data_IF_916921462606
#
_entry.id   IF_916921462606
#
_cell.length_a   1.000
_cell.length_b   1.000
_cell.length_c   1.000
_cell.angle_alpha   90.00
_cell.angle_beta   90.00
_cell.angle_gamma   90.00
#
_symmetry.space_group_name_H-M   'P 1'
#
loop_
_entity.id
_entity.type
_entity.pdbx_description
1 polymer ?
#
# COMPACT_ATOMS: atom_id res chain seq x y z
N UNK A 1 14.95 11.43 19.70
CA UNK A 1 15.96 12.26 19.09
C UNK A 1 15.57 13.27 18.51
N UNK A 2 16.90 14.47 18.84
CA UNK A 2 16.37 15.83 18.11
C UNK A 2 16.14 15.37 16.78
N UNK A 3 15.37 15.97 16.48
CA UNK A 3 14.37 16.40 15.06
C UNK A 3 15.58 16.66 14.23
N UNK A 4 15.83 16.33 13.32
CA UNK A 4 17.03 17.12 12.27
C UNK A 4 16.34 17.65 11.15
N UNK A 5 17.13 19.01 10.97
CA UNK A 5 16.75 20.22 9.99
C UNK A 5 16.49 19.40 8.49
N UNK A 6 15.62 20.05 7.74
CA UNK A 6 15.48 19.71 6.43
C UNK A 6 17.15 19.60 6.08
N UNK A 7 17.61 20.99 6.17
CA UNK A 7 19.29 21.02 5.85
C UNK A 7 19.89 19.99 6.11
N UNK A 8 20.20 18.86 7.51
CA UNK A 8 20.79 17.84 7.79
C UNK A 8 20.05 16.73 7.03
N UNK A 9 18.95 16.65 6.77
CA UNK A 9 18.35 15.32 6.01
C UNK A 9 18.59 15.15 4.60
N UNK A 10 18.83 16.61 4.13
CA UNK A 10 19.17 16.72 2.52
C UNK A 10 20.58 16.88 2.50
N UNK A 11 21.79 16.58 3.73
CA UNK A 11 23.13 16.28 3.40
C UNK A 11 23.04 14.86 3.66
N UNK A 12 22.33 14.32 4.35
CA UNK A 12 22.52 12.69 4.83
C UNK A 12 22.31 12.39 3.24
N UNK A 13 20.52 12.66 2.67
CA UNK A 13 20.31 12.06 1.62
C UNK A 13 21.43 11.93 -0.15
N UNK A 14 22.08 13.35 0.09
CA UNK A 14 22.94 13.38 -0.81
C UNK A 14 24.25 12.40 -0.50
N UNK A 15 24.57 12.48 0.63
CA UNK A 15 25.34 11.61 0.76
C UNK A 15 25.21 9.91 1.02
N UNK A 16 24.32 9.59 0.90
CA UNK A 16 23.67 8.43 0.74
C UNK A 16 23.63 7.92 -0.80
N UNK A 17 23.04 8.82 -1.41
CA UNK A 17 22.75 9.01 -2.77
C UNK A 17 23.91 8.50 -3.78
N UNK A 18 25.10 9.47 -3.31
CA UNK A 18 26.62 9.54 -3.92
C UNK A 18 26.98 7.76 -4.01
N UNK A 19 26.57 7.30 -2.55
CA UNK A 19 27.57 5.73 -1.74
C UNK A 19 26.87 4.92 -2.86
N UNK A 20 25.08 4.84 -2.77
CA UNK A 20 24.31 3.89 -3.41
C UNK A 20 24.68 4.21 -5.18
N UNK A 21 24.87 5.18 -6.10
CA UNK A 21 25.19 5.05 -7.13
C UNK A 21 26.67 4.86 -7.31
N UNK A 22 28.01 4.58 -6.39
CA UNK A 22 28.75 4.33 -6.79
C UNK A 22 28.52 2.56 -7.05
N UNK A 23 28.13 2.45 -5.50
CA UNK A 23 27.57 0.64 -5.34
C UNK A 23 27.43 -0.30 -6.65
N UNK A 24 25.85 0.39 -6.88
CA UNK A 24 25.29 -0.11 -8.13
C UNK A 24 25.93 -0.02 -9.33
N UNK A 25 26.77 0.93 -9.46
CA UNK A 25 27.67 1.05 -10.93
C UNK A 25 28.43 0.57 -11.00
N UNK A 26 29.41 -0.21 -9.96
CA UNK A 26 30.49 -0.89 -9.32
C UNK A 26 30.21 -2.54 -9.58
N UNK A 27 28.80 -2.75 -8.73
CA UNK A 27 27.97 -4.32 -8.65
C UNK A 27 27.11 -4.76 -9.45
N UNK A 28 25.99 -4.06 -10.04
CA UNK A 28 25.06 -4.28 -10.49
C UNK A 28 25.24 -4.07 -12.28
N UNK A 29 25.73 -5.49 -13.17
CA UNK A 29 25.59 -4.34 -14.45
C UNK A 29 24.26 -4.37 -15.13
N UNK A 30 23.15 -4.18 -14.50
CA UNK A 30 22.07 -3.83 -14.99
C UNK A 30 21.96 -2.37 -14.80
N UNK A 31 22.26 -1.95 -13.36
CA UNK A 31 22.36 -0.55 -13.37
C UNK A 31 23.86 0.36 -14.32
N UNK A 32 25.18 -0.37 -14.18
CA UNK A 32 25.99 -0.22 -14.88
C UNK A 32 25.25 0.54 -16.43
N UNK A 33 25.01 -0.65 -16.97
CA UNK A 33 24.26 -0.64 -18.85
C UNK A 33 23.52 0.76 -18.94
N UNK A 34 22.45 0.61 -17.85
CA UNK A 34 21.25 1.41 -17.74
C UNK A 34 21.58 3.04 -17.89
N UNK A 35 22.66 3.12 -17.09
CA UNK A 35 23.27 4.04 -16.26
C UNK A 35 24.47 4.99 -17.90
N UNK A 36 24.90 3.72 -18.52
CA UNK A 36 26.02 4.37 -19.85
C UNK A 36 24.80 4.54 -20.52
N UNK A 37 23.70 3.63 -21.07
CA UNK A 37 22.52 4.17 -21.93
C UNK A 37 22.10 5.33 -21.86
N UNK A 38 21.96 6.12 -20.51
CA UNK A 38 21.42 7.08 -19.67
C UNK A 38 22.51 8.14 -20.31
N UNK A 39 23.72 8.00 -20.51
CA UNK A 39 25.10 8.90 -20.56
C UNK A 39 25.60 9.63 -19.51
N UNK A 40 24.96 8.98 -18.47
CA UNK A 40 25.13 9.64 -16.59
C UNK A 40 26.39 8.66 -15.94
N UNK A 41 27.33 9.40 -14.99
CA UNK A 41 28.39 8.52 -14.45
C UNK A 41 28.17 8.82 -12.92
N UNK A 42 28.71 7.80 -11.98
CA UNK A 42 28.70 8.02 -10.93
C UNK A 42 29.19 9.56 -9.97
N UNK A 43 30.41 10.05 -11.39
CA UNK A 43 30.68 11.50 -10.97
C UNK A 43 29.56 12.52 -11.26
N UNK A 44 29.24 12.37 -12.00
CA UNK A 44 27.97 13.59 -12.23
C UNK A 44 26.96 13.65 -11.18
N UNK A 45 26.83 12.48 -10.06
CA UNK A 45 25.70 12.58 -9.34
C UNK A 45 26.48 13.57 -7.79
N UNK A 46 26.56 14.36 -7.72
CA UNK A 46 26.89 15.36 -6.49
C UNK A 46 26.16 15.54 -5.38
N UNK A 47 24.72 15.64 -5.34
CA UNK A 47 24.24 15.93 -4.04
C UNK A 47 22.69 15.13 -4.85
N UNK A 48 21.46 15.15 -3.78
CA UNK A 48 20.17 14.46 -4.13
C UNK A 48 19.61 14.83 -5.20
N UNK A 49 20.10 16.67 -5.14
CA UNK A 49 19.57 17.41 -6.65
C UNK A 49 19.48 16.87 -7.90
N UNK A 50 20.47 16.37 -8.08
CA UNK A 50 20.97 15.04 -9.32
C UNK A 50 20.36 14.23 -9.74
N UNK A 51 19.12 13.93 -8.83
CA UNK A 51 18.74 12.56 -8.15
C UNK A 51 17.70 12.58 -10.21
N UNK A 52 17.40 13.30 -10.72
CA UNK A 52 16.39 13.33 -11.68
C UNK A 52 17.47 12.72 -13.64
N UNK A 53 18.80 13.17 -12.81
CA UNK A 53 19.90 12.73 -13.80
C UNK A 53 19.43 11.08 -14.24
N UNK A 54 20.02 9.69 -13.06
CA UNK A 54 19.40 9.11 -12.98
C UNK A 54 18.02 8.18 -14.09
N UNK A 55 18.23 6.90 -14.30
CA UNK A 55 17.54 6.36 -15.33
C UNK A 55 16.49 6.05 -14.02
N UNK A 56 14.95 5.75 -14.30
CA UNK A 56 13.48 5.11 -13.82
C UNK A 56 13.84 3.52 -13.64
N UNK A 57 14.14 2.70 -12.75
CA UNK A 57 13.64 1.30 -12.71
C UNK A 57 12.25 0.47 -12.56
N UNK A 58 11.75 -0.03 -13.18
CA UNK A 58 10.38 -0.63 -13.33
C UNK A 58 10.60 -2.22 -12.61
N UNK A 59 9.27 -1.93 -12.67
CA UNK A 59 9.23 -3.70 -11.79
C UNK A 59 9.20 -4.57 -13.07
N UNK A 60 9.24 -4.26 -14.33
CA UNK A 60 9.86 -4.85 -15.33
C UNK A 60 11.58 -5.76 -15.45
N UNK A 61 11.98 -4.63 -15.38
CA UNK A 61 13.76 -4.76 -15.29
C UNK A 61 14.18 -6.06 -13.87
N UNK A 62 13.27 -5.50 -12.79
CA UNK A 62 13.54 -6.79 -11.90
C UNK A 62 12.97 -8.17 -12.19
N UNK A 63 12.02 -8.12 -13.00
CA UNK A 63 11.57 -9.73 -13.77
C UNK A 63 12.65 -10.19 -14.51
N UNK A 64 13.33 -8.73 -15.68
CA UNK A 64 14.21 -9.10 -16.63
C UNK A 64 15.67 -9.72 -16.00
N UNK A 65 16.21 -9.20 -15.02
CA UNK A 65 16.96 -9.60 -13.96
C UNK A 65 16.91 -10.61 -12.61
N UNK A 66 15.33 -11.49 -13.21
CA UNK A 66 15.17 -12.77 -12.15
C UNK A 66 16.42 -13.73 -12.30
N UNK A 67 16.59 -14.80 -11.44
CA UNK A 67 16.20 -13.98 -9.78
C UNK A 67 17.38 -12.84 -9.07
N UNK A 68 18.81 -12.30 -9.13
CA UNK A 68 19.95 -12.13 -8.61
C UNK A 68 20.04 -10.57 -9.38
N UNK A 69 20.14 -10.49 -10.38
CA UNK A 69 20.86 -9.52 -11.39
C UNK A 69 20.76 -7.99 -11.05
N UNK A 70 19.94 -8.08 -9.78
CA UNK A 70 19.75 -6.74 -9.45
C UNK A 70 20.40 -6.26 -7.70
N UNK A 71 20.85 -7.56 -7.38
CA UNK A 71 21.80 -7.44 -5.91
C UNK A 71 23.26 -6.77 -6.16
N UNK A 72 23.15 -6.41 -5.34
CA UNK A 72 24.50 -5.55 -5.26
C UNK A 72 25.85 -5.88 -4.32
N UNK A 73 25.37 -6.71 -4.07
CA UNK A 73 26.02 -7.67 -2.63
C UNK A 73 25.98 -9.32 -3.11
N UNK A 74 27.62 -9.81 -2.96
CA UNK A 74 27.29 -11.54 -2.61
C UNK A 74 26.40 -12.89 -2.10
N UNK A 75 25.86 -12.75 -2.96
CA UNK A 75 24.77 -14.06 -1.84
C UNK A 75 25.47 -14.26 -0.69
N UNK A 76 26.44 -14.63 -0.38
CA UNK A 76 26.79 -15.15 1.21
C UNK A 76 26.59 -13.83 1.98
N UNK A 77 25.69 -12.46 1.37
CA UNK A 77 25.82 -11.68 2.36
C UNK A 77 24.25 -11.31 2.22
N UNK A 78 23.31 -12.13 1.70
CA UNK A 78 22.12 -12.29 1.90
C UNK A 78 21.64 -12.90 2.69
N UNK A 79 20.89 -12.57 3.71
CA UNK A 79 20.37 -13.12 4.78
C UNK A 79 18.84 -13.73 5.05
N UNK A 80 18.19 -13.00 3.81
CA UNK A 80 16.76 -13.07 3.77
C UNK A 80 16.51 -13.02 2.41
N UNK A 81 15.44 -13.09 1.52
CA UNK A 81 14.66 -13.39 0.37
C UNK A 81 13.21 -13.35 0.98
N UNK A 82 12.63 -12.23 -0.25
CA UNK A 82 11.26 -12.14 0.05
C UNK A 82 11.22 -11.54 -1.49
N UNK A 83 9.47 -12.28 -2.14
CA UNK A 83 9.30 -12.19 -3.12
C UNK A 83 7.72 -11.58 -3.29
N UNK A 84 7.11 -10.72 -4.57
CA UNK A 84 6.19 -10.65 -4.58
C UNK A 84 5.70 -11.56 -5.64
N UNK A 85 4.13 -12.12 -5.57
CA UNK A 85 3.65 -12.67 -6.68
C UNK A 85 3.69 -11.65 -8.39
N UNK A 86 3.95 -12.58 -9.16
CA UNK A 86 3.44 -11.66 -10.52
C UNK A 86 2.80 -12.00 -10.92
N UNK A 87 1.51 -11.15 -11.80
CA UNK A 87 0.82 -11.75 -12.38
C UNK A 87 0.86 -12.24 -14.08
N UNK A 88 2.60 -12.73 -13.93
CA UNK A 88 2.90 -13.06 -15.39
C UNK A 88 3.85 -14.04 -15.02
N UNK A 89 3.83 -14.60 -13.55
CA UNK A 89 4.37 -15.84 -13.69
C UNK A 89 5.92 -15.97 -12.92
N UNK A 90 6.52 -14.56 -13.08
CA UNK A 90 7.62 -14.26 -12.54
C UNK A 90 7.51 -13.79 -11.20
N UNK A 91 8.12 -13.96 -10.07
CA UNK A 91 7.86 -13.90 -9.16
C UNK A 91 9.16 -12.49 -9.32
N UNK A 92 8.84 -11.33 -8.43
CA UNK A 92 9.91 -10.06 -8.07
C UNK A 92 10.69 -10.45 -6.77
N UNK A 93 11.78 -10.47 -6.96
CA UNK A 93 12.92 -10.72 -5.63
C UNK A 93 13.44 -9.89 -4.86
N UNK A 94 13.18 -9.66 -3.84
CA UNK A 94 13.95 -8.55 -3.07
C UNK A 94 14.96 -9.48 -1.94
N UNK A 95 15.92 -9.10 -2.01
CA UNK A 95 17.15 -9.34 -0.84
C UNK A 95 17.76 -8.38 0.03
N UNK A 96 17.77 -9.01 1.10
CA UNK A 96 18.28 -8.07 2.29
C UNK A 96 20.01 -8.86 3.33
N UNK A 97 20.33 -7.86 3.08
CA UNK A 97 21.75 -8.30 4.01
C UNK A 97 21.04 -7.91 5.86
N UNK A 98 22.15 -8.15 6.67
CA UNK A 98 21.46 -7.92 8.03
C UNK A 98 21.64 -6.51 8.09
N UNK A 99 22.11 -5.45 7.94
CA UNK A 99 22.34 -3.81 8.06
C UNK A 99 21.01 -3.63 7.33
N UNK A 100 19.96 -4.49 6.23
CA UNK A 100 18.88 -3.94 5.15
C UNK A 100 17.55 -4.34 6.43
N UNK A 101 17.85 -5.51 7.25
CA UNK A 101 16.79 -6.29 8.25
C UNK A 101 16.78 -5.15 9.24
N UNK A 102 17.95 -4.74 9.73
CA UNK A 102 17.83 -4.20 11.20
C UNK A 102 17.21 -2.28 10.70
N UNK A 103 17.97 -2.15 9.39
CA UNK A 103 17.31 -0.61 8.99
C UNK A 103 15.89 -0.77 8.90
N UNK A 104 15.12 -1.78 8.17
CA UNK A 104 13.79 -2.17 7.88
C UNK A 104 13.09 -1.85 9.25
N UNK A 105 13.71 -2.89 10.07
CA UNK A 105 13.16 -3.09 11.68
C UNK A 105 13.02 -1.87 12.25
N UNK A 106 14.32 -0.76 12.29
CA UNK A 106 13.39 0.38 12.75
C UNK A 106 12.68 1.79 11.79
N UNK A 107 12.74 1.79 10.78
CA UNK A 107 11.63 1.98 9.96
C UNK A 107 10.07 1.45 10.22
N UNK A 108 9.70 0.48 10.46
CA UNK A 108 8.60 -0.11 11.11
C UNK A 108 8.30 0.67 12.71
N UNK A 109 9.76 0.08 13.27
CA UNK A 109 9.41 0.82 15.02
C UNK A 109 9.30 2.36 14.90
N UNK A 110 9.90 3.09 13.86
CA UNK A 110 9.52 4.46 13.87
C UNK A 110 7.76 5.05 13.33
N UNK A 111 7.34 3.65 12.57
CA UNK A 111 5.74 3.76 12.01
C UNK A 111 4.66 3.90 13.45
N UNK A 112 5.48 2.32 14.17
CA UNK A 112 4.50 2.06 15.29
C UNK A 112 4.72 2.77 16.56
N UNK A 113 5.80 3.75 16.66
CA UNK A 113 5.79 4.53 17.63
C UNK A 113 4.95 6.26 16.97
N UNK A 114 4.92 6.53 16.18
CA UNK A 114 4.43 7.29 15.29
C UNK A 114 2.71 7.13 15.79
N UNK A 115 2.39 5.86 15.36
CA UNK A 115 1.01 5.85 15.64
C UNK A 115 0.47 5.87 16.96
N UNK A 116 1.72 5.71 18.33
CA UNK A 116 1.74 5.97 19.63
C UNK A 116 1.21 4.47 20.08
N UNK A 117 1.59 3.45 19.50
CA UNK A 117 1.96 2.20 19.69
C UNK A 117 3.41 1.62 21.16
N UNK A 118 3.39 1.34 22.24
CA UNK A 118 4.46 1.36 23.02
C UNK A 118 4.94 0.06 23.57
N UNK A 119 6.05 0.08 24.03
CA UNK A 119 6.69 -1.07 24.49
C UNK A 119 5.62 -2.63 25.33
N UNK A 120 4.65 -1.39 25.72
CA UNK A 120 3.44 -2.35 27.31
C UNK A 120 2.38 -2.78 26.13
N UNK A 121 2.54 -2.65 24.84
CA UNK A 121 0.91 -3.29 23.55
C UNK A 121 1.63 -4.35 23.16
N UNK A 122 0.71 -5.12 23.30
CA UNK A 122 0.49 -6.70 22.41
C UNK A 122 -0.14 -6.54 21.30
N UNK A 123 0.85 -6.53 20.35
CA UNK A 123 0.47 -6.46 19.01
C UNK A 123 0.03 -8.02 18.26
N UNK A 124 -1.54 -8.47 17.66
CA UNK A 124 -1.79 -9.03 16.69
C UNK A 124 -1.86 -9.02 15.50
N UNK A 125 -0.84 -10.12 15.12
CA UNK A 125 -0.14 -10.02 13.31
C UNK A 125 -0.97 -10.85 12.77
N UNK A 126 -2.24 -10.28 11.75
CA UNK A 126 -2.86 -11.53 10.85
C UNK A 126 -2.84 -11.38 9.30
N UNK A 127 -1.45 -10.45 9.12
CA UNK A 127 -0.27 -10.71 7.85
C UNK A 127 -0.18 -12.05 7.98
N UNK A 128 0.03 -12.27 6.29
CA UNK A 128 0.67 -13.78 6.27
C UNK A 128 2.38 -13.80 6.12
N UNK A 129 3.13 -15.21 6.61
CA UNK A 129 4.72 -14.93 7.45
C UNK A 129 5.04 -15.92 6.26
N UNK A 130 4.75 -15.70 4.95
CA UNK A 130 5.19 -16.47 3.64
C UNK A 130 6.92 -15.26 2.89
N UNK A 131 6.70 -15.92 1.79
CA UNK A 131 7.69 -14.90 1.06
C UNK A 131 7.33 -13.55 0.90
N UNK A 132 6.02 -13.07 1.64
CA UNK A 132 5.43 -11.57 1.66
C UNK A 132 6.37 -10.70 2.32
N UNK A 133 6.41 -9.59 2.53
CA UNK A 133 7.10 -8.59 3.48
C UNK A 133 6.60 -8.35 4.41
N UNK A 134 5.00 -8.27 4.74
CA UNK A 134 4.18 -7.58 5.46
C UNK A 134 3.90 -8.09 6.98
N UNK A 135 4.16 -9.83 7.46
CA UNK A 135 4.11 -10.03 8.66
C UNK A 135 5.44 -9.75 9.51
N UNK A 136 6.39 -10.25 8.44
CA UNK A 136 7.66 -10.04 8.84
C UNK A 136 8.24 -8.47 9.16
N UNK A 137 8.19 -8.08 8.35
CA UNK A 137 7.97 -6.86 8.68
C UNK A 137 8.07 -6.00 9.98
N UNK A 138 6.30 -5.70 10.01
CA UNK A 138 5.86 -5.71 10.89
C UNK A 138 6.32 -6.27 12.73
N UNK A 139 6.83 -7.93 12.63
CA UNK A 139 6.85 -8.19 13.67
C UNK A 139 8.26 -7.60 14.43
N UNK A 140 9.43 -7.66 13.49
CA UNK A 140 10.52 -7.16 13.61
C UNK A 140 10.84 -5.67 13.92
N UNK A 141 10.34 -5.11 13.62
CA UNK A 141 9.23 -3.39 13.97
C UNK A 141 9.09 -3.64 15.38
N UNK A 142 8.04 -4.51 15.66
CA UNK A 142 7.68 -4.60 16.95
C UNK A 142 8.55 -5.03 17.84
N UNK A 143 9.11 -6.05 17.91
CA UNK A 143 10.09 -6.71 18.95
C UNK A 143 10.92 -5.60 19.18
N UNK A 144 11.71 -5.38 17.98
CA UNK A 144 12.71 -3.57 18.14
C UNK A 144 12.52 -2.68 18.98
N UNK A 145 10.89 -2.57 19.24
CA UNK A 145 9.95 -1.37 19.98
C UNK A 145 9.93 -1.77 21.29
N UNK A 146 10.30 -3.10 21.68
CA UNK A 146 9.82 -4.12 23.19
C UNK A 146 7.99 -4.61 23.52
N UNK A 147 7.59 -4.70 21.74
CA UNK A 147 6.22 -5.32 22.38
C UNK A 147 6.11 -6.32 22.16
N UNK A 148 4.74 -6.80 22.87
CA UNK A 148 4.81 -8.71 22.69
C UNK A 148 4.25 -8.82 21.06
N UNK A 149 4.54 -9.70 20.72
CA UNK A 149 3.60 -9.69 19.28
C UNK A 149 3.59 -11.69 19.25
N UNK A 150 2.00 -11.24 18.53
CA UNK A 150 1.50 -12.64 18.59
C UNK A 150 1.59 -12.90 16.76
N UNK A 151 2.56 -13.63 16.59
CA UNK A 151 2.39 -13.48 14.68
C UNK A 151 1.09 -14.63 14.87
N UNK A 152 0.08 -14.68 14.59
CA UNK A 152 -0.84 -15.35 14.21
C UNK A 152 -1.24 -15.33 12.80
N UNK A 153 -0.55 -15.04 11.91
CA UNK A 153 -0.64 -15.07 10.39
C UNK A 153 -1.91 -14.85 9.90
N UNK A 154 -2.02 -14.82 8.38
CA UNK A 154 -3.41 -14.48 8.23
C UNK A 154 -4.69 -15.83 7.82
N UNK A 155 -5.89 -15.89 7.83
CA UNK A 155 -6.74 -16.84 8.01
C UNK A 155 -6.97 -17.08 8.81
N UNK A 156 -8.24 -18.29 9.18
CA UNK A 156 -8.83 -18.65 10.23
C UNK A 156 -9.65 -18.04 11.39
N UNK A 157 -10.81 -17.76 10.83
CA UNK A 157 -10.95 -15.76 11.58
C UNK A 157 -11.67 -16.30 13.08
N UNK A 158 -12.03 -17.77 13.35
CA UNK A 158 -12.35 -18.26 14.15
C UNK A 158 -11.38 -18.36 15.71
N UNK A 159 -10.14 -18.35 14.56
CA UNK A 159 -9.00 -18.56 15.69
C UNK A 159 -8.08 -17.34 15.84
N UNK A 160 -8.19 -16.55 15.27
CA UNK A 160 -7.60 -14.78 15.36
C UNK A 160 -8.74 -14.33 16.55
N UNK A 161 -9.88 -14.44 16.50
CA UNK A 161 -10.83 -13.87 17.54
C UNK A 161 -10.57 -14.68 18.89
N UNK A 162 -10.57 -15.59 18.90
CA UNK A 162 -10.05 -16.11 20.01
C UNK A 162 -8.55 -15.95 20.40
N UNK A 163 -7.68 -16.04 19.74
CA UNK A 163 -6.37 -15.19 20.34
C UNK A 163 -6.05 -13.91 20.45
N UNK A 164 -7.55 -12.94 19.63
CA UNK A 164 -7.07 -11.63 20.18
C UNK A 164 -7.79 -11.30 21.65
N UNK A 165 -8.26 -12.06 22.10
CA UNK A 165 -9.28 -11.99 23.30
C UNK A 165 -8.34 -12.67 24.55
N UNK A 166 -7.62 -13.90 24.16
CA UNK A 166 -6.90 -14.36 25.41
C UNK A 166 -5.56 -13.99 25.65
N UNK A 167 -5.06 -13.69 24.51
CA UNK A 167 -3.71 -12.37 24.43
C UNK A 167 -4.00 -11.03 24.83
N UNK A 168 -4.99 -10.68 25.28
CA UNK A 168 -4.98 -9.41 25.42
C UNK A 168 -4.75 -8.44 24.54
N UNK A 169 -4.81 -8.76 23.19
CA UNK A 169 -3.99 -7.68 22.33
C UNK A 169 -4.61 -6.42 22.37
N UNK A 170 -3.49 -5.43 22.52
CA UNK A 170 -4.00 -3.54 21.82
C UNK A 170 -4.15 -3.07 20.81
N UNK A 171 -3.10 -4.12 19.86
CA UNK A 171 -3.04 -3.53 18.65
C UNK A 171 -3.45 -4.52 17.56
N UNK A 172 -4.27 -4.75 16.50
CA UNK A 172 -4.57 -4.95 15.76
C UNK A 172 -4.00 -4.53 13.99
N UNK A 173 -3.27 -5.54 13.60
CA UNK A 173 -2.06 -5.36 12.32
C UNK A 173 -2.80 -6.93 11.27
N UNK A 174 -3.64 -6.16 10.22
CA UNK A 174 -3.86 -6.63 9.15
C UNK A 174 -4.53 -5.85 8.20
N UNK A 175 -5.16 -6.15 7.02
CA UNK A 175 -5.71 -5.07 5.77
C UNK A 175 -6.82 -4.59 6.16
N UNK A 176 -7.39 -3.67 5.70
CA UNK A 176 -8.49 -2.48 6.07
C UNK A 176 -9.79 -3.59 6.02
N UNK A 177 -9.99 -4.66 4.48
CA UNK A 177 -10.98 -5.01 4.67
C UNK A 177 -10.87 -6.18 5.34
N UNK A 178 -10.06 -7.15 5.97
CA UNK A 178 -10.19 -7.77 6.97
C UNK A 178 -10.58 -7.72 8.39
N UNK A 179 -10.21 -6.52 8.80
CA UNK A 179 -10.57 -5.88 9.95
C UNK A 179 -12.36 -5.71 9.92
N UNK A 180 -12.87 -5.78 9.14
CA UNK A 180 -14.35 -5.78 8.78
C UNK A 180 -14.73 -6.81 9.00
N UNK A 181 -14.25 -7.98 8.35
CA UNK A 181 -14.38 -9.72 8.12
C UNK A 181 -14.49 -9.61 9.89
N UNK A 182 -13.48 -9.29 10.02
CA UNK A 182 -13.30 -9.74 11.80
C UNK A 182 -14.23 -9.14 12.80
N UNK A 183 -14.89 -8.11 12.14
CA UNK A 183 -15.67 -7.16 13.14
C UNK A 183 -17.47 -8.18 12.83
N UNK A 184 -17.42 -8.54 11.50
CA UNK A 184 -18.95 -9.32 11.05
C UNK A 184 -18.76 -10.95 12.27
N UNK A 185 -17.76 -10.90 12.20
CA UNK A 185 -17.17 -12.68 12.87
C UNK A 185 -17.37 -12.54 14.89
N UNK A 186 -17.13 -11.72 14.96
CA UNK A 186 -17.03 -11.28 16.06
C UNK A 186 -18.45 -10.91 16.86
N UNK A 187 -19.41 -10.01 15.54
CA UNK A 187 -21.10 -10.07 16.00
C UNK A 187 -21.50 -11.17 16.03
N UNK A 188 -21.39 -12.20 14.78
CA UNK A 188 -22.02 -13.49 14.43
C UNK A 188 -21.80 -14.99 15.75
N UNK A 189 -20.38 -14.44 16.55
CA UNK A 189 -20.11 -15.08 17.32
C UNK A 189 -20.64 -14.84 18.70
N UNK A 190 -21.74 -13.96 19.00
CA UNK A 190 -22.65 -12.96 19.50
C UNK A 190 -21.40 -12.47 20.91
N UNK A 191 -20.16 -11.84 20.57
CA UNK A 191 -19.43 -11.11 21.31
C UNK A 191 -19.59 -9.60 21.05
N UNK A 192 -19.17 -9.22 21.81
CA UNK A 192 -19.24 -7.57 22.07
C UNK A 192 -17.55 -7.03 21.18
N UNK A 193 -17.66 -6.45 21.10
CA UNK A 193 -15.73 -5.48 20.58
C UNK A 193 -15.39 -5.19 21.53
N UNK A 194 -16.37 -4.66 22.56
CA UNK A 194 -15.92 -4.01 23.95
C UNK A 194 -15.05 -5.31 24.93
N UNK A 195 -15.60 -5.93 24.75
CA UNK A 195 -14.88 -7.13 25.71
C UNK A 195 -13.42 -7.51 25.24
N UNK A 196 -12.96 -6.45 24.25
CA UNK A 196 -11.42 -7.17 23.65
C UNK A 196 -10.28 -5.46 24.07
N UNK A 197 -9.51 -6.19 23.84
CA UNK A 197 -8.55 -4.78 24.51
C UNK A 197 -7.88 -3.89 23.68
N UNK A 198 -8.72 -3.86 22.53
CA UNK A 198 -8.04 -3.15 21.32
C UNK A 198 -7.98 -1.95 21.39
N UNK A 199 -6.74 -0.59 21.26
CA UNK A 199 -6.82 0.19 21.15
C UNK A 199 -6.62 0.64 19.90
N UNK A 200 -5.49 0.16 19.20
CA UNK A 200 -5.42 0.78 17.85
C UNK A 200 -5.40 0.01 17.17
N UNK A 201 -5.41 0.21 15.75
CA UNK A 201 -5.43 -0.55 14.44
C UNK A 201 -4.07 0.58 13.50
N UNK A 202 -3.58 -1.07 12.95
CA UNK A 202 -2.31 -0.55 11.93
C UNK A 202 -2.81 -1.24 10.67
N UNK A 203 -3.42 -0.58 9.57
CA UNK A 203 -3.91 -1.24 8.67
C UNK A 203 -2.82 -0.73 6.84
N UNK A 204 -3.05 -1.88 6.07
CA UNK A 204 -2.69 -1.26 4.71
C UNK A 204 -2.05 -2.73 4.00
N UNK A 205 -1.20 -2.55 2.69
CA UNK A 205 -1.41 -3.82 1.87
C UNK A 205 -2.44 -3.62 0.71
N UNK A 206 -3.55 -2.41 1.34
CA UNK A 206 -4.45 -2.74 -0.02
C UNK A 206 -4.98 -0.88 0.71
N UNK A 207 -5.49 -0.03 -0.96
CA UNK A 207 -5.91 1.15 -0.74
C UNK A 207 -7.48 0.94 -0.18
N UNK A 208 -7.20 1.88 0.63
CA UNK A 208 -8.73 2.46 1.41
C UNK A 208 -9.25 3.65 2.20
N UNK A 209 -10.64 3.97 2.06
CA UNK A 209 -11.14 5.19 1.57
C UNK A 209 -11.25 5.44 3.42
N UNK A 210 -11.17 7.04 3.39
CA UNK A 210 -11.25 7.71 4.81
C UNK A 210 -12.34 7.34 5.33
N UNK A 211 -13.50 7.04 4.69
CA UNK A 211 -15.03 6.44 5.04
C UNK A 211 -14.87 4.88 5.74
N UNK A 212 -13.92 4.33 5.45
CA UNK A 212 -13.69 2.99 5.53
C UNK A 212 -12.68 3.10 6.94
N UNK A 213 -11.84 4.00 7.03
CA UNK A 213 -11.39 4.57 8.41
C UNK A 213 -12.12 4.71 9.57
N UNK A 214 -13.01 5.68 9.32
CA UNK A 214 -14.25 6.15 10.14
C UNK A 214 -15.46 4.85 10.48
N UNK A 215 -15.28 3.87 9.61
CA UNK A 215 -16.57 2.45 9.94
C UNK A 215 -15.38 2.12 10.97
N UNK A 216 -14.16 1.35 10.52
CA UNK A 216 -13.55 0.60 11.43
C UNK A 216 -13.28 1.36 12.83
N UNK A 217 -12.73 3.00 12.73
CA UNK A 217 -12.52 3.56 13.92
C UNK A 217 -13.81 3.46 14.88
N UNK A 218 -15.03 3.65 13.96
CA UNK A 218 -16.40 3.79 15.53
C UNK A 218 -16.99 1.72 15.60
N UNK A 219 -16.66 0.79 14.61
CA UNK A 219 -16.88 -0.48 14.87
C UNK A 219 -16.02 -1.29 16.06
N UNK A 220 -14.96 -0.55 15.80
CA UNK A 220 -14.15 -1.58 17.22
C UNK A 220 -13.42 -0.21 18.09
N UNK A 221 -13.93 0.91 18.21
CA UNK A 221 -13.38 1.79 19.51
C UNK A 221 -12.07 2.15 19.25
N UNK A 222 -11.31 2.02 18.01
CA UNK A 222 -9.91 2.25 18.07
C UNK A 222 -9.33 3.30 17.25
N UNK A 223 -8.21 3.59 17.31
CA UNK A 223 -7.63 4.75 16.52
C UNK A 223 -6.76 3.84 15.48
N UNK A 224 -7.14 4.10 13.88
CA UNK A 224 -7.01 3.67 12.82
C UNK A 224 -5.48 4.64 12.17
N UNK A 225 -4.33 3.55 11.82
CA UNK A 225 -3.20 3.97 10.97
C UNK A 225 -2.93 3.52 9.78
N UNK A 226 -2.90 3.99 8.67
CA UNK A 226 -2.53 3.97 7.69
C UNK A 226 -0.75 3.62 7.08
N UNK A 227 -0.51 1.82 7.12
CA UNK A 227 1.01 1.79 6.91
C UNK A 227 1.28 1.19 5.61
N UNK A 228 2.32 2.23 4.45
CA UNK A 228 2.38 2.16 3.21
C UNK A 228 3.97 1.46 3.02
N UNK A 229 4.09 0.67 2.21
CA UNK A 229 5.15 0.27 1.87
C UNK A 229 4.84 -0.93 0.57
N UNK A 230 6.12 -1.24 -0.23
CA UNK A 230 6.25 -2.12 -1.12
C UNK A 230 7.46 -3.34 -0.82
N UNK A 231 7.14 -4.66 -1.17
CA UNK A 231 8.13 -5.70 -1.03
C UNK A 231 9.35 -5.25 -1.36
N UNK A 232 9.45 -4.65 -2.58
CA UNK A 232 10.33 -4.19 -3.53
C UNK A 232 11.75 -3.32 -3.16
N UNK A 233 10.58 -2.57 -1.91
CA UNK A 233 11.44 -1.37 -1.99
C UNK A 233 11.97 -1.48 -0.19
N UNK A 234 10.77 -2.34 0.78
CA UNK A 234 11.33 -2.64 2.05
C UNK A 234 10.68 -3.54 2.16
N UNK A 235 9.10 -3.56 2.23
CA UNK A 235 7.87 -3.79 2.64
C UNK A 235 7.09 -2.58 3.38
N UNK A 236 6.44 -3.44 4.53
CA UNK A 236 5.61 -2.16 4.91
C UNK A 236 6.71 -1.60 6.00
N UNK A 237 6.39 -0.48 6.25
CA UNK A 237 7.26 0.96 7.16
C UNK A 237 8.03 1.66 6.24
N UNK A 238 7.72 2.24 4.86
CA UNK A 238 7.95 3.03 3.88
C UNK A 238 7.32 4.30 4.94
N UNK A 239 6.13 4.40 4.87
CA UNK A 239 5.50 5.36 5.49
C UNK A 239 4.55 5.07 6.25
N UNK A 240 3.83 6.19 7.17
CA UNK A 240 3.05 5.70 8.04
C UNK A 240 1.85 7.18 8.35
N UNK A 241 0.17 6.85 8.31
CA UNK A 241 -0.39 8.54 8.73
C UNK A 241 -0.09 8.51 10.94
N UNK A 242 -0.41 9.83 10.76
CA UNK A 242 -0.47 10.21 12.06
C UNK A 242 -1.65 10.63 13.08
N UNK A 243 -1.83 10.64 14.36
CA UNK A 243 -2.97 10.98 14.98
C UNK A 243 -3.24 12.62 14.32
N UNK A 244 -2.29 13.36 13.66
CA UNK A 244 -2.81 14.95 13.94
C UNK A 244 -2.82 15.28 12.04
N UNK A 245 -2.93 14.14 11.06
CA UNK A 245 -3.31 14.07 9.91
C UNK A 245 -3.62 12.93 8.91
N UNK A 246 -4.30 12.91 7.97
CA UNK A 246 -4.73 12.15 7.47
C UNK A 246 -3.58 12.02 5.96
N UNK A 247 -2.26 12.88 6.38
CA UNK A 247 -0.85 12.22 5.52
C UNK A 247 -0.08 11.09 5.76
N UNK A 248 0.33 10.28 5.24
CA UNK A 248 1.65 9.42 5.44
C UNK A 248 2.92 10.46 5.77
N UNK A 249 3.91 10.09 6.60
CA UNK A 249 4.99 10.17 7.18
C UNK A 249 6.06 9.30 6.46
N UNK A 250 6.99 9.93 5.27
CA UNK A 250 7.92 9.51 4.62
C UNK A 250 9.16 9.34 5.56
N UNK A 251 9.94 8.12 5.53
CA UNK A 251 11.45 8.28 6.17
C UNK A 251 12.83 8.79 5.67
N UNK A 252 12.54 10.24 4.77
CA UNK A 252 13.09 10.67 4.00
C UNK A 252 14.71 10.78 4.47
N UNK A 253 15.23 9.98 5.56
CA UNK A 253 16.82 9.51 5.62
C UNK A 253 16.63 7.89 5.44
N UNK A 254 15.44 7.45 4.95
CA UNK A 254 15.81 6.08 4.55
C UNK A 254 15.82 6.04 3.26
N UNK A 255 14.07 6.27 2.52
CA UNK A 255 13.55 6.29 1.53
C UNK A 255 13.41 7.87 0.82
N UNK A 256 13.74 7.96 -0.34
CA UNK A 256 13.78 9.67 -0.87
C UNK A 256 12.46 9.02 -2.08
N UNK A 257 11.14 9.72 -1.69
CA UNK A 257 10.31 9.77 -2.47
C UNK A 257 10.40 10.90 -3.66
N UNK A 258 10.07 10.73 -4.75
CA UNK A 258 9.58 11.71 -6.04
C UNK A 258 7.88 11.40 -6.89
N UNK A 259 7.44 12.39 -7.20
CA UNK A 259 6.08 12.59 -8.16
C UNK A 259 6.40 13.05 -9.39
N UNK A 260 6.00 12.23 -10.16
CA UNK A 260 5.97 12.20 -11.29
C UNK A 260 4.82 12.43 -12.64
N UNK A 261 5.23 13.20 -13.46
CA UNK A 261 3.68 12.89 -14.32
C UNK A 261 3.58 11.49 -14.76
N UNK A 262 2.88 10.92 -15.27
CA UNK A 262 2.51 9.50 -15.71
C UNK A 262 2.78 9.36 -17.25
N UNK A 263 2.63 10.37 -17.82
CA UNK A 263 3.24 10.49 -19.53
C UNK A 263 4.27 11.10 -19.85
N UNK A 264 4.53 12.06 -19.06
CA UNK A 264 5.89 12.78 -19.62
C UNK A 264 7.10 12.00 -18.48
N UNK A 265 7.03 11.40 -17.74
CA UNK A 265 7.72 10.96 -16.30
C UNK A 265 9.02 12.11 -15.77
N UNK A 266 8.32 13.69 -16.06
CA UNK A 266 8.86 14.80 -15.72
C UNK A 266 8.83 14.67 -13.99
N UNK A 267 9.64 15.07 -13.44
CA UNK A 267 9.27 15.34 -11.97
C UNK A 267 8.39 16.13 -11.45
N UNK A 268 6.95 16.20 -10.36
CA UNK A 268 6.25 16.99 -10.49
C UNK A 268 6.24 18.06 -9.03
N UNK A 269 5.83 19.41 -9.05
CA UNK A 269 6.19 20.16 -7.63
C UNK A 269 5.56 19.51 -6.74
N UNK A 270 5.86 20.13 -5.17
CA UNK A 270 5.09 19.33 -4.39
C UNK A 270 3.31 20.18 -4.21
N UNK A 271 2.48 19.05 -4.25
CA UNK A 271 1.02 19.42 -4.22
C UNK A 271 0.58 18.81 -5.53
N UNK A 272 1.04 18.68 -6.53
CA UNK A 272 1.19 18.10 -7.71
C UNK A 272 0.38 16.21 -7.54
N UNK A 273 -0.69 15.96 -8.23
CA UNK A 273 -0.94 14.22 -8.14
C UNK A 273 0.14 13.76 -9.56
N UNK A 274 0.40 12.68 -8.81
CA UNK A 274 1.24 12.15 -10.28
C UNK A 274 1.54 10.30 -9.46
N UNK A 275 2.69 9.74 -10.20
CA UNK A 275 3.41 8.26 -10.15
C UNK A 275 4.43 8.49 -9.41
N UNK A 276 4.11 7.62 -7.92
CA UNK A 276 5.02 8.09 -7.07
C UNK A 276 6.29 6.88 -7.21
N UNK A 277 7.56 7.26 -7.06
CA UNK A 277 8.92 6.81 -7.19
C UNK A 277 9.65 7.07 -5.75
N UNK A 278 10.63 5.89 -6.07
CA UNK A 278 11.23 5.83 -4.28
C UNK A 278 12.46 5.20 -4.77
N UNK A 279 13.68 6.05 -4.40
CA UNK A 279 15.63 5.58 -4.03
C UNK A 279 15.39 4.97 -2.76
N UNK A 280 15.71 3.81 -2.65
CA UNK A 280 16.17 3.51 -1.45
C UNK A 280 17.77 3.72 -1.15
N UNK A 281 17.58 4.87 -0.14
CA UNK A 281 19.15 5.10 0.02
C UNK A 281 19.99 4.52 0.96
N UNK A 282 19.44 3.79 1.66
CA UNK A 282 20.30 3.08 2.73
C UNK A 282 20.17 1.63 2.58
N UNK A 283 19.49 0.99 1.70
CA UNK A 283 19.46 -0.07 1.18
C UNK A 283 20.79 -0.56 0.26
N UNK A 284 21.50 -2.01 1.00
CA UNK A 284 22.41 -2.56 0.56
C UNK A 284 22.41 -3.57 -0.39
N UNK A 285 21.49 -4.70 -0.01
CA UNK A 285 21.59 -6.08 -1.05
C UNK A 285 20.69 -6.08 -2.40
N UNK A 286 19.79 -5.03 -2.21
CA UNK A 286 18.77 -4.67 -3.30
C UNK A 286 18.37 -3.43 -3.90
N UNK A 287 19.51 -2.62 -3.59
CA UNK A 287 18.75 -1.30 -3.96
C UNK A 287 18.35 -0.93 -5.21
N UNK A 288 17.63 0.03 -4.86
CA UNK A 288 16.85 0.74 -6.04
C UNK A 288 16.90 1.77 -5.98
N UNK A 289 17.01 2.14 -7.52
CA UNK A 289 17.13 3.57 -8.18
C UNK A 289 15.93 4.28 -8.46
N UNK A 290 15.08 5.33 -8.27
CA UNK A 290 14.14 5.79 -8.94
C UNK A 290 13.07 4.80 -9.78
N UNK A 291 12.84 3.78 -8.11
CA UNK A 291 11.63 2.90 -8.75
C UNK A 291 10.72 3.40 -8.85
N UNK A 292 10.11 3.17 -10.21
CA UNK A 292 8.53 3.49 -10.56
C UNK A 292 7.47 2.63 -9.61
N UNK A 293 6.76 2.67 -8.90
CA UNK A 293 6.01 1.96 -8.03
C UNK A 293 4.50 1.65 -8.58
N UNK A 294 4.28 2.63 -9.89
CA UNK A 294 2.78 2.36 -10.48
C UNK A 294 1.42 3.28 -9.54
N UNK A 295 1.79 3.42 -7.76
CA UNK A 295 0.94 3.64 -6.77
C UNK A 295 0.56 5.44 -7.37
N UNK A 296 -0.32 6.33 -7.57
CA UNK A 296 -0.66 7.22 -7.75
C UNK A 296 -1.28 8.64 -6.69
N UNK A 297 -0.02 9.32 -6.32
CA UNK A 297 -0.06 9.88 -4.87
C UNK A 297 0.01 11.96 -5.22
N UNK A 298 0.48 12.08 -3.75
CA UNK A 298 0.27 13.73 -4.11
C UNK A 298 2.00 13.89 -2.65
N UNK A 299 2.65 14.62 -2.91
CA UNK A 299 3.54 14.74 -1.97
C UNK A 299 3.84 15.89 -1.39
N UNK A 300 4.13 16.69 -0.17
CA UNK A 300 3.71 18.17 0.55
C UNK A 300 5.37 18.08 1.18
N UNK A 301 5.83 18.69 1.23
CA UNK A 301 7.20 18.60 2.41
C UNK A 301 6.84 19.92 3.13
N UNK A 302 6.35 19.43 4.11
CA UNK A 302 5.60 20.51 5.50
C UNK A 302 5.80 19.98 6.59
N UNK A 303 5.91 20.90 7.64
CA UNK A 303 6.08 20.39 9.22
C UNK A 303 4.65 20.32 9.68
N UNK A 304 4.75 18.58 10.03
CA UNK A 304 3.40 18.24 10.70
C UNK A 304 3.14 18.76 12.37
N UNK A 305 1.61 18.88 12.61
CA UNK A 305 1.50 19.47 13.75
C UNK A 305 2.01 18.60 15.12
N UNK A 306 2.53 17.30 14.84
CA UNK A 306 3.37 16.78 15.46
C UNK A 306 4.64 17.15 15.94
N UNK A 307 5.13 17.70 15.12
CA UNK A 307 6.12 18.56 15.46
C UNK A 307 7.65 17.93 13.77
N UNK A 308 6.82 16.71 13.71
CA UNK A 308 8.33 16.35 12.68
C UNK A 308 8.25 16.75 10.97
N UNK A 309 9.43 17.51 10.85
CA UNK A 309 9.69 18.31 9.29
C UNK A 309 10.36 17.06 8.34
N UNK A 310 9.23 16.51 7.47
CA UNK A 310 9.43 15.30 6.76
C UNK A 310 8.41 15.63 5.33
N UNK A 311 8.93 14.59 4.72
CA UNK A 311 7.90 14.51 3.02
C UNK A 311 6.34 13.67 3.79
N UNK A 312 5.65 14.37 3.53
CA UNK A 312 3.99 13.91 3.67
C UNK A 312 3.43 13.40 2.06
N UNK A 313 3.11 12.17 2.33
CA UNK A 313 2.46 11.30 1.03
C UNK A 313 0.97 11.03 1.20
N UNK A 314 0.30 11.95 0.72
CA UNK A 314 -1.25 11.54 0.63
C UNK A 314 -1.46 9.99 0.05
N UNK A 315 -3.15 9.19 0.73
CA UNK A 315 -3.28 8.20 0.61
C UNK A 315 -2.69 7.88 -1.20
N UNK A 316 -2.85 6.29 -1.43
CA UNK A 316 -2.69 6.19 -2.56
C UNK A 316 -4.14 6.36 -3.16
N UNK A 317 -4.29 6.75 -4.37
CA UNK A 317 -5.73 7.25 -4.55
C UNK A 317 -6.29 6.04 -5.99
N UNK A 318 -4.99 5.26 -6.51
CA UNK A 318 -4.91 4.15 -7.67
C UNK A 318 -3.30 3.91 -7.81
N UNK A 319 -3.45 3.30 -8.84
CA UNK A 319 -2.73 2.56 -9.69
C UNK A 319 -2.41 3.15 -11.02
N UNK A 320 -1.02 3.53 -11.83
CA UNK A 320 -1.07 4.08 -13.20
C UNK A 320 -1.30 2.94 -13.79
N UNK A 321 -0.86 1.44 -13.45
CA UNK A 321 -0.83 0.45 -14.22
C UNK A 321 -3.05 -0.60 -13.67
N UNK A 322 -3.43 -0.02 -12.84
CA UNK A 322 -4.31 -0.29 -13.07
C UNK A 322 -5.66 0.98 -13.42
N UNK A 323 -5.45 2.09 -13.99
CA UNK A 323 -5.85 2.99 -14.30
C UNK A 323 -7.14 2.57 -15.47
N UNK A 324 -8.40 2.16 -15.43
CA UNK A 324 -9.18 2.34 -16.72
C UNK A 324 -9.30 3.17 -17.41
N UNK A 325 -9.33 3.47 -18.63
CA UNK A 325 -9.58 3.94 -19.72
C UNK A 325 -11.52 3.45 -20.28
N UNK A 326 -12.17 4.19 -19.65
CA UNK A 326 -13.20 4.19 -20.18
C UNK A 326 -14.01 5.13 -21.24
N UNK A 327 -14.19 4.93 -22.60
CA UNK A 327 -14.50 6.01 -23.13
C UNK A 327 -13.74 7.03 -23.31
N UNK A 328 -12.59 7.49 -22.87
CA UNK A 328 -11.67 8.11 -22.99
C UNK A 328 -11.88 9.28 -21.13
N UNK A 329 -12.14 8.48 -20.81
CA UNK A 329 -12.49 8.89 -19.15
C UNK A 329 -11.41 8.34 -18.46
N UNK A 330 -10.35 8.44 -17.60
CA UNK A 330 -10.02 7.58 -16.82
C UNK A 330 -10.56 7.52 -15.28
N UNK A 331 -10.85 6.27 -15.03
CA UNK A 331 -11.41 6.05 -13.96
C UNK A 331 -10.88 4.98 -13.19
N UNK A 332 -10.14 5.03 -11.64
CA UNK A 332 -9.50 3.79 -11.23
C UNK A 332 -10.28 3.21 -10.10
N UNK A 333 -10.36 1.69 -10.20
CA UNK A 333 -11.08 1.41 -9.25
C UNK A 333 -10.76 1.78 -8.05
N UNK A 334 -10.09 2.29 -7.28
CA UNK A 334 -10.23 3.34 -5.99
C UNK A 334 -11.62 4.04 -5.73
N UNK A 335 -11.22 4.56 -6.89
CA UNK A 335 -12.95 5.74 -7.23
C UNK A 335 -14.15 5.09 -7.52
N UNK A 336 -13.93 4.29 -7.88
CA UNK A 336 -15.53 3.02 -7.24
C UNK A 336 -15.98 3.07 -6.58
N UNK A 337 -14.84 2.33 -5.71
CA UNK A 337 -14.75 1.80 -4.37
C UNK A 337 -15.32 2.66 -3.52
N UNK A 338 -14.53 3.91 -3.41
CA UNK A 338 -15.13 5.19 -2.70
C UNK A 338 -16.65 5.52 -2.54
N UNK A 339 -17.11 5.48 -4.17
CA UNK A 339 -18.39 6.14 -4.36
C UNK A 339 -19.51 4.48 -4.00
N UNK A 340 -18.86 3.38 -3.74
CA UNK A 340 -20.15 2.52 -3.52
C UNK A 340 -20.05 1.92 -1.96
N UNK A 341 -18.73 2.35 -0.96
CA UNK A 341 -18.68 2.62 0.30
C UNK A 341 -19.45 3.52 0.52
N UNK A 342 -19.99 5.12 -0.32
CA UNK A 342 -21.00 5.98 0.75
C UNK A 342 -22.78 5.60 0.21
N UNK A 343 -22.74 4.11 -0.33
CA UNK A 343 -24.09 3.67 -0.26
C UNK A 343 -24.23 2.90 0.75
N UNK A 344 -25.44 3.13 1.49
CA UNK A 344 -25.93 2.21 2.87
C UNK A 344 -26.48 0.48 2.49
N UNK A 345 -26.71 0.26 1.52
CA UNK A 345 -27.21 -0.75 1.00
C UNK A 345 -26.42 -1.74 0.28
N UNK A 346 -25.30 -1.59 -0.20
CA UNK A 346 -24.02 -1.88 -0.53
C UNK A 346 -23.55 -2.75 0.58
N UNK A 347 -22.98 -4.04 0.66
CA UNK A 347 -22.24 -4.77 1.56
C UNK A 347 -20.37 -4.14 1.25
N UNK A 348 -20.11 -3.64 2.21
CA UNK A 348 -18.59 -3.37 1.91
C UNK A 348 -17.87 -4.20 1.53
N UNK A 349 -17.41 -3.69 0.51
CA UNK A 349 -15.89 -4.39 -0.26
C UNK A 349 -16.63 -5.88 -1.31
N UNK A 350 -17.71 -5.90 -1.17
CA UNK A 350 -18.43 -6.93 -2.01
C UNK A 350 -18.57 -6.14 -3.34
N UNK A 351 -18.36 -6.09 -4.25
CA UNK A 351 -18.09 -5.35 -5.74
C UNK A 351 -17.43 -6.27 -6.39
N UNK A 352 -17.48 -6.14 -8.07
CA UNK A 352 -16.84 -6.24 -8.80
C UNK A 352 -17.06 -5.31 -10.11
N UNK A 353 -15.85 -5.27 -10.86
CA UNK A 353 -16.16 -4.30 -11.83
C UNK A 353 -15.75 -5.23 -13.55
N UNK A 354 -16.62 -5.36 -14.22
CA UNK A 354 -16.52 -5.91 -15.47
C UNK A 354 -16.15 -5.15 -16.57
N UNK A 355 -15.16 -5.24 -17.30
CA UNK A 355 -15.02 -4.29 -18.67
C UNK A 355 -15.39 -5.16 -19.79
N UNK A 356 -16.28 -4.59 -20.62
CA UNK A 356 -16.44 -5.50 -22.23
C UNK A 356 -16.30 -4.04 -23.22
N UNK A 357 -16.37 -4.73 -24.46
CA UNK A 357 -16.28 -4.03 -25.75
C UNK A 357 -17.24 -4.60 -26.44
N UNK A 358 -18.87 -3.30 -26.77
CA UNK A 358 -19.77 -3.55 -27.59
C UNK A 358 -19.50 -2.97 -28.62
N UNK A 359 -19.66 -3.57 -29.76
CA UNK A 359 -19.78 -2.52 -31.20
C UNK A 359 -18.32 -1.39 -30.85
N UNK A 360 -17.33 -2.03 -30.69
CA UNK A 360 -15.89 -0.92 -30.66
C UNK A 360 -16.35 -0.04 -29.67
N UNK A 361 -17.52 0.11 -28.63
CA UNK A 361 -17.32 1.09 -27.17
C UNK A 361 -17.04 -0.17 -26.08
N UNK A 362 -16.41 0.78 -25.02
CA UNK A 362 -16.19 0.02 -23.74
C UNK A 362 -17.09 0.61 -23.15
N UNK A 363 -17.47 -0.75 -22.02
CA UNK A 363 -19.12 -0.74 -21.32
C UNK A 363 -17.84 -1.36 -20.34
N UNK A 364 -18.97 -0.74 -19.30
CA UNK A 364 -18.41 -0.80 -17.48
C UNK A 364 -19.43 -1.54 -16.91
N UNK A 365 -19.29 -2.79 -16.18
CA UNK A 365 -20.30 -3.16 -15.46
C UNK A 365 -20.09 -3.33 -14.19
N UNK A 366 -20.60 -3.24 -13.14
CA UNK A 366 -20.00 -2.99 -11.68
C UNK A 366 -21.14 -3.93 -11.04
N UNK A 367 -20.71 -5.42 -10.21
CA UNK A 367 -21.47 -6.19 -9.54
C UNK A 367 -21.84 -6.18 -8.15
N UNK A 368 -22.86 -5.51 -7.46
CA UNK A 368 -22.33 -5.29 -6.23
C UNK A 368 -23.64 -6.26 -5.54
N UNK A 369 -22.66 -6.34 -4.15
CA UNK A 369 -23.75 -7.25 -3.42
C UNK A 369 -24.35 -6.28 -2.25
N UNK A 370 -25.99 -6.84 -2.52
CA UNK A 370 -26.26 -5.94 -0.98
C UNK A 370 -26.53 -6.63 0.16
N UNK A 371 -26.44 -6.33 1.24
CA UNK A 371 -26.75 -5.98 2.33
C UNK A 371 -28.01 -7.06 2.44
N UNK A 372 -28.61 -7.95 3.59
CA UNK A 372 -29.26 -8.57 3.61
C UNK A 372 -30.87 -8.36 3.91
N UNK A 373 -30.49 -7.03 4.67
CA UNK A 373 -31.87 -6.20 4.99
C UNK A 373 -32.15 -5.00 4.06
N UNK A 374 -31.63 -4.56 2.67
CA UNK A 374 -32.36 -4.28 1.70
C UNK A 374 -32.36 -5.20 0.18
N UNK A 375 -31.92 -6.60 0.34
CA UNK A 375 -32.49 -7.62 -0.50
C UNK A 375 -34.30 -8.23 -0.35
N UNK A 376 -34.61 -6.94 -1.15
CA UNK A 376 -35.82 -7.01 -1.33
C UNK A 376 -36.56 -7.94 -2.66
N UNK A 377 -37.90 -8.91 -2.31
CA UNK A 377 -38.62 -9.17 -3.71
C UNK A 377 -39.33 -8.18 -4.71
N UNK A 378 -39.19 -7.16 -3.73
CA UNK A 378 -40.28 -6.06 -4.70
C UNK A 378 -39.05 -5.25 -5.95
N UNK A 379 -39.76 -5.29 -7.20
CA UNK A 379 -38.65 -5.00 -7.88
C UNK A 379 -38.66 -3.38 -8.33
N UNK A 380 -39.41 -2.48 -7.71
CA UNK A 380 -39.69 -1.29 -7.53
C UNK A 380 -38.43 -0.55 -6.64
N UNK A 381 -38.06 -1.36 -5.66
CA UNK A 381 -37.13 -1.27 -4.28
C UNK A 381 -35.86 -1.00 -5.01
N UNK A 382 -35.31 -2.43 -5.38
CA UNK A 382 -34.03 -2.95 -6.48
C UNK A 382 -34.09 -1.84 -7.45
N UNK A 383 -34.78 -1.49 -8.19
CA UNK A 383 -34.29 -0.39 -8.93
C UNK A 383 -34.14 1.07 -9.06
N UNK A 384 -34.68 1.41 -7.47
CA UNK A 384 -34.17 2.92 -6.90
C UNK A 384 -33.05 2.45 -6.64
N UNK A 385 -32.45 1.60 -5.84
CA UNK A 385 -30.80 1.46 -5.51
C UNK A 385 -30.00 1.40 -6.84
N UNK A 386 -30.63 0.96 -7.69
CA UNK A 386 -29.78 0.32 -8.58
C UNK A 386 -29.78 1.97 -9.33
N UNK A 387 -30.99 2.56 -9.80
CA UNK A 387 -30.79 4.06 -10.35
C UNK A 387 -29.87 5.16 -9.46
N UNK A 388 -30.40 4.96 -8.16
CA UNK A 388 -29.26 5.64 -7.33
C UNK A 388 -27.97 5.44 -7.25
N UNK A 389 -27.11 4.24 -7.28
CA UNK A 389 -25.90 3.97 -7.63
C UNK A 389 -25.35 4.60 -8.77
N UNK A 390 -25.91 4.36 -10.06
CA UNK A 390 -26.09 4.76 -11.80
C UNK A 390 -25.73 6.01 -11.48
N UNK A 391 -26.34 7.10 -10.93
CA UNK A 391 -26.20 8.91 -10.49
C UNK A 391 -24.88 9.19 -9.82
N UNK A 392 -24.89 8.13 -8.67
CA UNK A 392 -23.55 8.55 -7.93
C UNK A 392 -22.19 8.17 -9.07
N UNK A 393 -22.19 7.29 -9.86
CA UNK A 393 -21.09 7.00 -10.30
C UNK A 393 -20.93 7.76 -11.86
N UNK A 394 -21.98 8.10 -12.21
CA UNK A 394 -21.78 9.43 -13.35
C UNK A 394 -21.40 10.71 -12.25
N UNK A 395 -22.00 10.96 -10.99
CA UNK A 395 -21.38 11.94 -10.79
C UNK A 395 -20.47 12.53 -10.04
N UNK A 396 -19.67 11.19 -9.95
CA UNK A 396 -18.17 11.29 -9.24
C UNK A 396 -17.19 10.90 -10.12
N UNK A 397 -17.77 10.21 -11.07
CA UNK A 397 -16.60 10.01 -12.23
C UNK A 397 -16.90 10.35 -13.62
N UNK A 398 -17.54 11.19 -13.92
CA UNK A 398 -17.83 11.37 -15.16
C UNK A 398 -18.02 10.45 -16.29
N UNK A 399 -18.51 8.88 -15.96
CA UNK A 399 -18.62 7.58 -16.73
C UNK A 399 -19.71 7.12 -16.29
N UNK A 400 -20.76 6.90 -16.90
CA UNK A 400 -21.91 5.89 -16.60
C UNK A 400 -21.35 4.31 -16.99
N UNK A 401 -21.91 3.42 -15.97
CA UNK A 401 -21.66 2.40 -15.39
C UNK A 401 -23.09 1.36 -15.36
N UNK A 402 -23.32 0.25 -16.14
CA UNK A 402 -24.53 -1.07 -15.56
C UNK A 402 -24.27 -1.27 -14.47
N UNK A 403 -25.43 -1.30 -13.46
CA UNK A 403 -25.19 -1.96 -12.27
C UNK A 403 -25.50 -3.07 -12.31
N UNK A 404 -25.41 -4.04 -11.38
CA UNK A 404 -26.15 -5.26 -11.67
C UNK A 404 -26.02 -5.73 -9.88
N UNK A 405 -27.13 -5.77 -9.28
CA UNK A 405 -27.75 -6.02 -7.87
C UNK A 405 -27.06 -7.31 -8.12
N UNK A 406 -26.20 -8.04 -6.81
CA UNK A 406 -26.15 -9.36 -6.56
C UNK A 406 -26.86 -9.79 -5.02
N UNK A 407 -27.48 -11.01 -5.10
CA UNK A 407 -28.36 -11.59 -3.37
C UNK A 407 -27.01 -11.15 -2.46
N UNK A 408 -26.98 -11.84 -1.44
CA UNK A 408 -26.02 -11.54 -0.12
C UNK A 408 -25.58 -13.16 -0.26
N UNK A 409 -23.71 -13.00 -0.52
CA UNK A 409 -23.47 -14.50 -0.36
C UNK A 409 -22.81 -14.88 -1.88
N UNK A 410 -23.21 -13.95 -2.65
CA UNK A 410 -23.47 -14.37 -3.88
C UNK A 410 -21.36 -14.26 -4.58
N UNK A 411 -21.14 -13.05 -4.09
CA UNK A 411 -19.97 -12.43 -4.27
C UNK A 411 -18.93 -13.15 -3.89
N UNK A 412 -17.94 -14.18 -4.28
CA UNK A 412 -17.19 -15.02 -3.93
C UNK A 412 -15.70 -13.95 -3.77
N UNK A 413 -15.16 -13.73 -3.36
CA UNK A 413 -13.75 -13.03 -3.49
C UNK A 413 -12.70 -13.80 -2.74
N UNK A 414 -11.18 -14.24 -3.34
CA UNK A 414 -10.48 -15.56 -3.34
C UNK A 414 -9.76 -14.51 -1.82
N UNK A 415 -9.43 -15.52 -0.46
CA UNK A 415 -8.36 -15.05 0.31
C UNK A 415 -6.95 -14.16 0.13
N UNK A 416 -6.86 -14.75 -1.24
CA UNK A 416 -5.50 -14.09 -1.48
C UNK A 416 -5.21 -12.63 -2.65
N UNK A 417 -5.22 -11.36 -2.35
CA UNK A 417 -5.42 -10.70 -3.12
C UNK A 417 -6.57 -10.06 -4.27
N UNK A 418 -7.49 -9.87 -3.67
CA UNK A 418 -8.84 -9.66 -4.33
C UNK A 418 -8.73 -9.07 -5.75
N UNK A 419 -9.22 -9.79 -6.36
CA UNK A 419 -9.29 -9.59 -8.33
C UNK A 419 -10.37 -9.29 -8.11
N UNK A 420 -10.69 -7.42 -8.13
CA UNK A 420 -12.39 -6.73 -8.16
C UNK A 420 -12.54 -6.47 -10.07
N UNK A 421 -11.80 -6.70 -10.88
CA UNK A 421 -11.54 -6.15 -12.15
C UNK A 421 -11.40 -7.26 -12.97
N UNK A 422 -12.36 -8.07 -13.94
CA UNK A 422 -12.43 -8.28 -15.33
C UNK A 422 -12.77 -7.51 -16.23
N UNK A 423 -11.47 -7.50 -17.26
CA UNK A 423 -11.21 -6.93 -18.27
C UNK A 423 -11.15 -8.48 -19.45
N UNK A 424 -12.39 -8.22 -20.44
CA UNK A 424 -12.65 -8.82 -21.37
C UNK A 424 -12.20 -8.66 -22.60
N UNK A 425 -12.01 -7.01 -22.49
CA UNK A 425 -11.49 -6.59 -23.81
C UNK A 425 -10.43 -7.17 -24.23
N UNK A 426 -10.54 -7.51 -25.68
CA UNK A 426 -9.50 -8.13 -26.74
C UNK A 426 -9.02 -6.42 -27.10
N UNK A 427 -7.34 -6.36 -27.00
CA UNK A 427 -6.84 -5.31 -27.86
C UNK A 427 -6.20 -5.68 -29.00
#
# INVERSE_FOLDING_TARGET
>A
MSEKTREQIKKEQSKNLIALVKRVYENVPYYKKKMQDAKVKPSDIKSIDDITKLPFTTKQDLRDNYPFGTFAVPMKDIVRLHASSGTTGKLTVAGYTKNDLDMWAEAVKRCLEKAGVTKDDVLHIAFGYGLFTGGLGLHYGAEKLGCTVVPAAAGNTIRQIQLLKDFKATVLVCTPSYALVLYEAIKKAGMDVKDFNLRLGIFGAEPWSLNMKKDIEQKFGIQAFDIYGLSEISGPGVAISCKCCDMLHVWDDIFYPEVVDTDTLEALPDGEEGELVFTTLQKEGMPLIRYRTRDITVLEHKKCKSGHECTHMRRITGRSDDMLIIRGVNVFPSQIESVLFNINEIEAGKYLIVLDRVSNLDTMEIQVELKKEYFSDTISDLDKIRKNIENQMIGNLGVGAKIVLKAPGSIQLSDSKTQRIVDNRTI
#
